data_IF_218236815908
#
_entry.id   IF_218236815908
#
_cell.length_a   1.000
_cell.length_b   1.000
_cell.length_c   1.000
_cell.angle_alpha   90.00
_cell.angle_beta   90.00
_cell.angle_gamma   90.00
#
_symmetry.space_group_name_H-M   'P 1'
#
loop_
_entity.id
_entity.type
_entity.pdbx_description
1 polymer ?
#
# COMPACT_ATOMS: atom_id res chain seq x y z
N UNK A 1 19.46 -3.24 -8.00
CA UNK A 1 18.20 -4.16 -7.38
C UNK A 1 16.90 -3.88 -7.23
N UNK A 2 16.55 -2.74 -7.68
CA UNK A 2 15.24 -2.36 -7.36
C UNK A 2 14.24 -2.64 -8.16
N UNK A 3 14.38 -2.87 -9.73
CA UNK A 3 13.90 -2.71 -10.99
C UNK A 3 12.80 -4.31 -10.84
N UNK A 4 12.92 -5.03 -10.11
CA UNK A 4 12.05 -6.03 -10.48
C UNK A 4 10.88 -6.09 -9.64
N UNK A 5 11.00 -6.08 -8.59
CA UNK A 5 9.71 -5.28 -7.59
C UNK A 5 9.15 -4.25 -8.34
N UNK A 6 9.32 -3.38 -9.16
CA UNK A 6 9.17 -1.71 -9.60
C UNK A 6 7.85 -2.36 -10.98
N UNK A 7 9.31 -3.38 -11.86
CA UNK A 7 8.43 -4.06 -12.86
C UNK A 7 7.25 -4.63 -12.61
N UNK A 8 6.92 -5.40 -11.32
CA UNK A 8 5.90 -6.16 -11.25
C UNK A 8 4.72 -5.79 -10.83
N UNK A 9 4.99 -4.74 -10.17
CA UNK A 9 3.68 -3.52 -9.59
C UNK A 9 3.40 -3.17 -10.13
N UNK A 10 3.81 -2.13 -11.87
CA UNK A 10 3.41 -1.67 -12.73
C UNK A 10 2.56 -2.62 -13.45
N UNK A 11 3.29 -3.66 -13.51
CA UNK A 11 2.38 -4.36 -14.56
C UNK A 11 1.16 -4.91 -13.67
N UNK A 12 0.76 -4.98 -12.84
CA UNK A 12 -0.57 -4.78 -12.17
C UNK A 12 -1.50 -3.74 -12.44
N UNK A 13 -0.79 -2.26 -12.14
CA UNK A 13 -1.13 -1.36 -12.15
C UNK A 13 -1.86 -0.97 -13.35
N UNK A 14 -1.38 -1.86 -14.57
CA UNK A 14 -2.09 -1.07 -16.15
C UNK A 14 -2.68 -1.74 -16.16
N UNK A 15 -2.98 -3.15 -15.46
CA UNK A 15 -4.32 -3.95 -15.91
C UNK A 15 -5.90 -3.36 -14.83
N UNK A 16 -5.08 -1.69 -14.28
CA UNK A 16 -6.13 -1.69 -13.80
C UNK A 16 -6.59 -0.19 -13.84
N UNK A 17 -5.63 0.19 -15.38
CA UNK A 17 -5.71 1.38 -16.02
C UNK A 17 -5.18 2.85 -15.19
N UNK A 18 -4.13 2.11 -14.21
CA UNK A 18 -3.37 3.53 -13.48
C UNK A 18 -4.10 4.52 -13.00
N UNK A 19 -5.70 4.12 -12.06
CA UNK A 19 -6.37 5.12 -11.49
C UNK A 19 -6.12 5.42 -10.33
N UNK A 20 -6.31 6.24 -9.99
CA UNK A 20 -6.30 6.45 -8.51
C UNK A 20 -5.11 7.25 -7.48
N UNK A 21 -5.54 7.72 -5.90
CA UNK A 21 -4.14 7.96 -5.38
C UNK A 21 -3.40 6.74 -5.07
N UNK A 22 -2.05 6.68 -5.07
CA UNK A 22 -1.35 5.34 -4.48
C UNK A 22 -0.49 5.62 -3.30
N UNK A 23 -0.89 4.34 -2.78
CA UNK A 23 0.05 4.00 -1.52
C UNK A 23 0.95 2.74 -1.22
N UNK A 24 2.27 2.96 -0.21
CA UNK A 24 2.83 1.69 -0.35
C UNK A 24 3.06 1.81 0.99
N UNK A 25 2.93 0.30 1.80
CA UNK A 25 3.08 -0.20 3.11
C UNK A 25 4.03 -1.04 3.02
N UNK A 26 3.95 -1.64 4.42
CA UNK A 26 5.03 -2.79 4.85
C UNK A 26 6.73 -2.51 4.81
N UNK A 27 7.55 -3.38 5.00
CA UNK A 27 9.08 -3.05 5.32
C UNK A 27 9.41 -2.28 4.26
N UNK A 28 9.01 -2.57 2.95
CA UNK A 28 9.55 -2.32 1.58
C UNK A 28 9.12 -0.70 1.28
N UNK A 29 8.44 -0.34 2.35
CA UNK A 29 8.21 1.09 2.06
C UNK A 29 8.75 2.33 2.64
N UNK A 30 9.66 2.09 3.66
CA UNK A 30 10.88 2.12 4.35
C UNK A 30 11.98 2.42 3.01
N UNK A 31 11.93 2.11 2.39
CA UNK A 31 13.40 1.95 0.97
C UNK A 31 13.19 3.22 0.06
N UNK A 32 13.15 3.91 0.54
CA UNK A 32 13.35 5.39 -0.43
C UNK A 32 13.61 5.09 -1.53
N UNK A 33 15.06 4.36 -2.03
CA UNK A 33 15.16 3.99 -3.65
C UNK A 33 14.29 3.05 -4.22
N UNK A 34 13.59 2.62 -3.67
CA UNK A 34 12.44 1.64 -3.90
C UNK A 34 11.08 2.58 -4.34
N UNK A 35 10.73 3.20 -3.15
CA UNK A 35 9.85 4.13 -3.40
C UNK A 35 10.16 5.27 -5.23
N UNK A 36 11.39 5.62 -5.00
CA UNK A 36 11.80 6.45 -6.08
C UNK A 36 11.33 5.78 -7.10
N UNK A 37 11.94 4.69 -7.57
CA UNK A 37 11.88 3.68 -8.89
C UNK A 37 10.79 3.11 -8.91
N UNK A 38 9.66 3.50 -8.14
CA UNK A 38 7.97 2.97 -8.43
C UNK A 38 7.47 4.64 -9.01
N UNK A 39 7.58 5.47 -8.32
CA UNK A 39 6.77 7.03 -8.43
C UNK A 39 6.99 7.20 -9.85
N UNK A 40 8.56 7.03 -10.59
CA UNK A 40 9.29 7.34 -11.63
C UNK A 40 8.25 6.45 -12.72
N UNK A 41 8.64 5.44 -12.17
CA UNK A 41 7.59 4.25 -13.31
C UNK A 41 6.28 4.81 -13.57
N UNK A 42 5.59 4.86 -12.25
CA UNK A 42 3.79 5.48 -12.14
C UNK A 42 3.59 6.77 -12.88
N UNK A 43 4.66 7.78 -12.68
CA UNK A 43 4.46 9.08 -12.97
C UNK A 43 3.73 9.71 -12.32
N UNK A 44 3.57 9.50 -10.92
CA UNK A 44 2.89 9.98 -9.81
C UNK A 44 3.38 9.75 -8.51
N UNK A 45 3.14 10.82 -7.01
CA UNK A 45 3.92 10.21 -6.22
C UNK A 45 2.95 8.85 -5.40
N UNK A 46 3.88 8.50 -4.19
CA UNK A 46 2.93 6.99 -3.60
C UNK A 46 2.98 7.52 -1.59
N UNK A 47 1.72 7.91 -1.38
CA UNK A 47 1.90 8.02 -0.15
C UNK A 47 2.77 7.20 0.70
N UNK A 48 3.26 7.27 1.57
CA UNK A 48 3.73 6.90 2.45
C UNK A 48 3.40 7.07 4.08
N UNK A 49 2.85 5.80 4.59
CA UNK A 49 2.14 6.52 6.56
C UNK A 49 3.50 6.20 6.62
N UNK A 50 3.37 6.75 8.07
CA UNK A 50 4.44 6.98 9.23
C UNK A 50 4.94 6.01 9.60
N UNK A 51 3.81 5.08 9.69
CA UNK A 51 4.49 3.35 10.10
C UNK A 51 3.85 2.67 9.21
N UNK A 52 4.57 2.71 8.04
CA UNK A 52 4.21 1.78 7.14
C UNK A 52 3.97 -0.04 7.30
N UNK A 53 4.88 -0.36 8.24
CA UNK A 53 5.02 -2.26 8.84
C UNK A 53 4.01 -2.35 9.58
N UNK A 54 2.82 -1.08 10.25
CA UNK A 54 1.91 -1.22 11.21
C UNK A 54 0.36 -1.44 10.77
N UNK A 55 0.16 -0.94 9.16
CA UNK A 55 -0.50 -0.61 8.45
C UNK A 55 -1.43 -2.28 8.78
N UNK A 56 -1.18 -3.26 8.32
CA UNK A 56 -2.22 -4.23 7.98
C UNK A 56 -2.75 -4.81 9.51
N UNK A 57 -1.64 -4.44 10.37
CA UNK A 57 -2.27 -5.08 11.46
C UNK A 57 -3.14 -4.06 12.71
N UNK A 58 -3.43 -2.81 11.68
CA UNK A 58 -4.48 -2.12 12.46
C UNK A 58 -5.47 -2.27 11.07
N UNK A 59 -5.76 -2.63 10.05
CA UNK A 59 -6.39 -2.94 9.55
C UNK A 59 -7.51 -4.19 10.21
N UNK A 60 -6.46 -5.21 10.53
CA UNK A 60 -7.08 -5.92 11.06
C UNK A 60 -7.86 -6.14 12.72
N UNK A 61 -6.86 -5.22 13.34
CA UNK A 61 -7.91 -4.82 14.41
C UNK A 61 -9.11 -4.19 14.44
N UNK A 62 -9.17 -2.84 13.47
CA UNK A 62 -10.29 -2.54 13.11
C UNK A 62 -11.50 -2.99 12.70
N UNK A 63 -10.99 -4.71 11.48
CA UNK A 63 -12.38 -5.58 11.49
C UNK A 63 -12.85 -6.04 12.51
N UNK A 64 -11.69 -6.50 13.42
CA UNK A 64 -12.17 -7.07 14.89
C UNK A 64 -13.29 -6.13 15.45
N UNK A 65 -13.04 -4.94 15.60
CA UNK A 65 -13.82 -3.96 16.27
C UNK A 65 -15.05 -3.72 15.79
N UNK A 66 -15.47 -3.70 14.36
CA UNK A 66 -16.33 -3.84 13.31
C UNK A 66 -17.33 -5.19 13.93
N UNK A 67 -16.78 -5.91 13.49
CA UNK A 67 -17.53 -7.21 13.75
C UNK A 67 -18.13 -7.07 15.27
N UNK A 68 -17.42 -6.44 16.39
CA UNK A 68 -17.78 -6.79 18.13
C UNK A 68 -18.78 -5.57 17.62
N UNK A 69 -19.00 -4.56 17.38
CA UNK A 69 -20.05 -3.91 17.47
C UNK A 69 -21.37 -4.37 16.30
N UNK A 70 -20.70 -4.75 15.35
CA UNK A 70 -22.53 -5.19 14.70
C UNK A 70 -22.87 -6.78 15.18
N UNK A 71 -22.36 -7.09 15.95
CA UNK A 71 -22.97 -7.78 17.09
C UNK A 71 -23.57 -7.97 18.16
N UNK A 72 -23.19 -6.65 18.84
CA UNK A 72 -23.61 -6.12 20.32
C UNK A 72 -25.33 -4.92 19.76
N UNK A 73 -25.55 -4.50 18.26
CA UNK A 73 -26.39 -4.55 17.70
C UNK A 73 -27.58 -5.20 17.30
N UNK A 74 -27.38 -6.27 17.70
CA UNK A 74 -28.51 -7.75 17.01
C UNK A 74 -28.80 -7.58 18.10
#
# INVERSE_FOLDING_TARGET
MHNSVASKTIGLLDRLGRKGAYMMTGGVAKNRGVVEAIEQRIGDKVHIPAEPQMVGALGAAILALQEIKVKHVK
#
